data_IF_588926213069
#
_entry.id   IF_588926213069
#
_cell.length_a   1.000
_cell.length_b   1.000
_cell.length_c   1.000
_cell.angle_alpha   90.00
_cell.angle_beta   90.00
_cell.angle_gamma   90.00
#
_symmetry.space_group_name_H-M   'P 1'
#
loop_
_entity.id
_entity.type
_entity.pdbx_description
1 polymer ?
#
# COMPACT_ATOMS: atom_id res chain seq x y z
N UNK A 1 -9.98 3.98 -16.58
CA UNK A 1 -9.56 3.72 -15.34
C UNK A 1 -10.60 4.14 -14.49
N UNK A 2 -11.55 3.82 -13.29
CA UNK A 2 -11.85 4.87 -12.55
C UNK A 2 -11.27 5.00 -11.15
N UNK A 3 -10.94 5.73 -10.76
CA UNK A 3 -10.44 6.35 -9.43
C UNK A 3 -11.61 6.90 -8.01
N UNK A 4 -10.92 6.74 -7.06
CA UNK A 4 -11.82 7.14 -5.79
C UNK A 4 -12.05 8.10 -5.79
N UNK A 5 -12.98 9.19 -6.01
CA UNK A 5 -12.85 10.77 -5.74
C UNK A 5 -12.33 11.47 -4.29
N UNK A 6 -12.43 10.39 -3.18
CA UNK A 6 -12.33 10.60 -1.99
C UNK A 6 -10.48 10.80 -1.45
N UNK A 7 -10.19 9.90 -2.73
CA UNK A 7 -8.52 10.10 -2.62
C UNK A 7 -7.84 11.31 -3.69
N UNK A 8 -8.58 12.37 -4.32
CA UNK A 8 -8.25 13.09 -5.18
C UNK A 8 -6.99 14.00 -4.59
N UNK A 9 -7.67 14.58 -3.38
CA UNK A 9 -6.55 15.24 -2.62
C UNK A 9 -5.43 15.12 -1.94
N UNK A 10 -5.40 13.25 -1.33
CA UNK A 10 -4.30 13.04 -1.62
C UNK A 10 -3.26 12.71 -2.30
N UNK A 11 -3.82 12.44 -3.77
CA UNK A 11 -2.83 12.44 -4.65
C UNK A 11 -1.95 13.71 -5.31
N UNK A 12 -2.96 15.07 -5.08
CA UNK A 12 -2.81 16.33 -5.64
C UNK A 12 -1.67 16.62 -4.71
N UNK A 13 -1.49 16.32 -3.18
CA UNK A 13 -0.52 17.50 -1.80
C UNK A 13 0.68 16.12 -2.07
N UNK A 14 1.73 17.12 -2.13
CA UNK A 14 3.19 16.90 -2.56
C UNK A 14 3.21 17.12 -1.34
N UNK A 15 4.11 15.54 -0.68
CA UNK A 15 4.36 15.36 0.64
C UNK A 15 5.55 13.84 0.17
N UNK A 16 6.76 14.11 1.25
CA UNK A 16 7.61 12.75 0.56
C UNK A 16 7.89 11.55 0.67
N UNK A 17 6.58 11.30 1.85
CA UNK A 17 5.58 10.21 2.62
C UNK A 17 4.44 10.06 2.43
N UNK A 18 3.96 9.30 1.69
CA UNK A 18 2.21 9.28 1.38
C UNK A 18 2.14 7.86 2.36
N UNK A 19 1.12 7.73 3.49
CA UNK A 19 0.81 6.80 3.70
C UNK A 19 -0.97 6.56 3.51
N UNK A 20 -0.93 5.51 2.73
CA UNK A 20 -2.61 5.11 2.94
C UNK A 20 -3.32 3.82 3.84
N UNK A 21 -3.64 4.33 4.09
CA UNK A 21 -4.23 2.95 5.73
C UNK A 21 -5.44 3.23 5.39
N UNK A 22 -6.13 1.70 5.92
CA UNK A 22 -7.39 1.32 6.16
C UNK A 22 -8.08 -0.21 6.02
N UNK A 23 -9.55 -0.11 6.45
CA UNK A 23 -9.72 -1.56 6.22
C UNK A 23 -9.74 -2.61 4.86
N UNK A 24 -10.28 -3.30 4.54
CA UNK A 24 -9.85 -3.98 3.42
C UNK A 24 -11.14 -3.37 2.69
N UNK A 25 -11.32 -4.01 0.85
CA UNK A 25 -12.40 -3.31 0.27
C UNK A 25 -12.39 -2.17 -0.24
N UNK A 26 -11.25 -1.50 0.44
CA UNK A 26 -10.91 0.36 0.09
C UNK A 26 -10.70 1.10 -0.45
N UNK A 27 -10.29 -0.21 -1.81
CA UNK A 27 -9.51 0.40 -3.11
C UNK A 27 -8.14 0.74 -3.18
N UNK A 28 -7.27 0.87 -1.83
CA UNK A 28 -6.07 1.74 -1.60
C UNK A 28 -5.36 1.04 -2.81
N UNK A 29 -4.95 -0.53 -2.90
CA UNK A 29 -3.99 -0.82 -3.62
C UNK A 29 -4.66 -0.34 -5.23
N UNK A 30 -5.85 -0.86 -5.99
CA UNK A 30 -6.17 -0.35 -6.59
C UNK A 30 -6.07 1.32 -7.31
N UNK A 31 -6.32 2.30 -6.61
CA UNK A 31 -6.20 3.22 -6.70
C UNK A 31 -4.69 3.63 -7.14
N UNK A 32 -3.80 3.45 -5.80
CA UNK A 32 -2.44 3.42 -5.81
C UNK A 32 -1.68 2.80 -7.25
N UNK A 33 -2.28 1.72 -7.89
CA UNK A 33 -1.75 1.25 -8.84
C UNK A 33 -2.20 2.35 -10.66
N UNK A 34 -3.19 2.53 -10.17
CA UNK A 34 -4.34 3.57 -11.41
C UNK A 34 -3.77 4.89 -11.25
N UNK A 35 -3.28 5.26 -10.05
CA UNK A 35 -2.44 7.01 -9.86
C UNK A 35 -0.87 6.64 -10.99
N UNK A 36 -0.37 5.75 -10.29
CA UNK A 36 1.19 5.48 -10.80
C UNK A 36 0.98 4.81 -12.15
N UNK A 37 -0.01 4.28 -13.12
CA UNK A 37 -0.04 3.94 -14.67
C UNK A 37 -0.44 5.44 -14.97
N UNK A 38 -1.31 6.12 -14.24
CA UNK A 38 -1.68 7.78 -15.03
C UNK A 38 -0.33 8.00 -14.97
N UNK A 39 0.21 8.86 -13.80
CA UNK A 39 1.70 9.58 -13.60
C UNK A 39 2.55 8.85 -14.57
N UNK A 40 3.25 7.55 -14.61
CA UNK A 40 4.37 6.82 -15.80
C UNK A 40 3.63 7.03 -17.21
N UNK A 41 2.39 7.14 -17.56
CA UNK A 41 2.15 7.73 -18.52
C UNK A 41 1.97 9.23 -19.14
N UNK A 42 1.85 10.01 -18.24
CA UNK A 42 2.13 11.59 -18.51
C UNK A 42 3.75 11.93 -18.69
N UNK A 43 4.91 11.06 -17.84
CA UNK A 43 5.90 12.14 -17.47
C UNK A 43 6.93 10.90 -17.24
N UNK A 44 7.98 10.26 -17.75
CA UNK A 44 9.09 9.60 -17.54
C UNK A 44 9.30 9.23 -16.29
N UNK A 45 8.87 7.87 -15.64
CA UNK A 45 9.28 7.39 -14.24
C UNK A 45 10.03 6.16 -14.03
N UNK A 46 10.81 6.06 -13.18
CA UNK A 46 11.02 4.62 -12.12
C UNK A 46 10.68 4.36 -11.21
N UNK A 47 9.32 3.31 -11.36
CA UNK A 47 9.11 3.54 -9.80
C UNK A 47 9.49 1.76 -9.18
N UNK A 48 9.59 2.17 -8.22
CA UNK A 48 10.24 0.82 -7.20
C UNK A 48 8.24 0.18 -6.57
N UNK A 49 8.11 -0.66 -7.46
CA UNK A 49 6.95 -1.92 -6.66
C UNK A 49 7.48 -2.54 -5.59
N UNK A 50 7.60 -2.20 -4.10
CA UNK A 50 8.17 -2.99 -3.13
C UNK A 50 6.89 -3.97 -2.11
N UNK A 51 7.72 -4.74 -1.75
CA UNK A 51 6.67 -5.81 -0.83
C UNK A 51 7.58 -6.71 -0.06
N UNK A 52 7.43 -7.04 1.35
CA UNK A 52 7.97 -7.74 2.26
C UNK A 52 8.40 -9.16 1.67
N UNK A 53 7.89 -9.95 0.78
CA UNK A 53 8.25 -10.66 0.20
C UNK A 53 8.10 -10.86 -1.61
N UNK A 54 9.22 -11.20 -1.94
CA UNK A 54 9.42 -11.40 -3.70
C UNK A 54 8.48 -11.91 -4.24
N UNK A 55 7.95 -13.15 -3.79
CA UNK A 55 6.97 -13.84 -4.43
C UNK A 55 5.58 -13.83 -4.49
N UNK A 56 5.68 -12.94 -3.28
CA UNK A 56 4.10 -11.85 -3.47
C UNK A 56 3.53 -10.93 -4.11
N UNK A 57 4.70 -10.55 -4.69
CA UNK A 57 4.61 -9.10 -5.16
C UNK A 57 3.95 -9.40 -6.84
N UNK A 58 4.60 -10.95 -7.62
CA UNK A 58 4.01 -11.13 -8.54
C UNK A 58 2.63 -11.15 -8.07
N UNK A 59 1.95 -12.06 -7.82
CA UNK A 59 0.68 -12.66 -7.36
C UNK A 59 -0.06 -10.76 -7.08
N UNK A 60 0.47 -10.03 -6.54
CA UNK A 60 -0.43 -8.84 -6.16
C UNK A 60 -0.14 -7.48 -6.80
N UNK A 61 0.68 -6.90 -6.50
CA UNK A 61 1.08 -5.43 -7.19
C UNK A 61 1.33 -5.80 -8.80
N UNK A 62 2.07 -6.69 -9.59
CA UNK A 62 2.67 -6.63 -10.33
C UNK A 62 1.09 -7.61 -11.34
N UNK A 63 0.47 -8.29 -10.74
CA UNK A 63 -0.86 -8.97 -11.35
C UNK A 63 -1.69 -7.96 -11.10
N UNK A 64 -1.76 -7.18 -10.53
CA UNK A 64 -3.22 -5.77 -10.13
C UNK A 64 -2.80 -4.86 -11.34
N UNK A 65 -1.30 -4.39 -11.32
CA UNK A 65 -1.35 -3.61 -12.79
C UNK A 65 -0.98 -4.05 -13.99
N UNK A 66 -1.06 -5.65 -13.97
CA UNK A 66 -1.27 -6.11 -15.48
C UNK A 66 -2.92 -6.01 -15.84
N UNK A 67 -3.77 -6.54 -14.83
CA UNK A 67 -4.97 -6.13 -14.98
C UNK A 67 -5.28 -4.89 -15.62
N UNK A 68 -5.25 -3.78 -14.59
CA UNK A 68 -5.84 -2.47 -15.41
C UNK A 68 -5.46 -2.19 -16.67
N UNK A 69 -3.93 -2.73 -16.86
CA UNK A 69 -3.20 -2.13 -17.67
C UNK A 69 -4.03 -3.19 -19.07
N UNK A 70 -4.51 -4.62 -18.99
CA UNK A 70 -5.32 -4.92 -19.45
C UNK A 70 -6.59 -4.76 -20.28
N UNK A 71 -7.28 -4.50 -19.68
CA UNK A 71 -8.31 -3.88 -19.28
C UNK A 71 -8.96 -2.48 -19.89
N UNK A 72 -7.98 -1.47 -19.66
CA UNK A 72 -7.92 -0.25 -20.27
C UNK A 72 -6.88 0.05 -21.81
N UNK A 73 -7.74 0.25 -23.03
CA UNK A 73 -7.05 0.29 -24.41
C UNK A 73 -6.12 1.15 -24.38
N UNK A 74 -6.18 2.37 -23.61
CA UNK A 74 -4.62 3.78 -23.83
C UNK A 74 -3.77 2.65 -23.44
N UNK A 75 -4.06 2.20 -22.15
CA UNK A 75 -2.53 1.49 -21.49
C UNK A 75 -2.39 0.30 -22.28
N UNK A 76 -2.78 -0.50 -22.52
CA UNK A 76 -2.77 -1.81 -23.43
C UNK A 76 -1.75 -0.90 -24.52
N UNK A 77 -1.91 -0.04 -24.91
CA UNK A 77 -1.24 0.15 -26.61
C UNK A 77 -0.06 1.13 -25.99
N UNK A 78 0.29 1.55 -24.39
CA UNK A 78 1.44 2.50 -24.29
C UNK A 78 2.37 1.48 -22.73
N UNK A 79 1.54 0.39 -22.52
CA UNK A 79 2.87 -0.51 -21.62
C UNK A 79 2.78 -1.78 -22.00
N UNK A 80 3.97 -2.43 -22.09
CA UNK A 80 5.12 -3.74 -22.85
C UNK A 80 5.17 -4.45 -21.32
N UNK A 81 4.62 -5.37 -21.27
CA UNK A 81 4.23 -6.00 -19.74
C UNK A 81 5.78 -7.36 -19.98
N UNK A 82 6.42 -7.46 -19.29
CA UNK A 82 7.58 -8.51 -19.36
C UNK A 82 7.86 -9.18 -18.07
N UNK A 83 8.50 -10.26 -18.04
CA UNK A 83 8.02 -11.55 -16.92
C UNK A 83 8.40 -10.65 -15.21
N UNK A 84 9.25 -9.62 -15.55
CA UNK A 84 9.87 -8.92 -13.94
C UNK A 84 9.79 -7.03 -13.94
N UNK A 85 9.53 -7.18 -14.98
CA UNK A 85 9.16 -5.30 -15.09
C UNK A 85 7.84 -4.81 -16.22
N UNK A 86 7.32 -3.91 -15.82
CA UNK A 86 6.13 -3.07 -16.75
C UNK A 86 6.97 -1.62 -17.31
N UNK A 87 6.99 -2.05 -18.93
CA UNK A 87 7.20 -0.12 -19.33
C UNK A 87 6.25 0.43 -20.10
N UNK A 88 6.44 1.53 -20.24
CA UNK A 88 5.64 2.41 -21.23
C UNK A 88 6.70 3.07 -22.04
N UNK A 89 5.84 3.38 -23.47
CA UNK A 89 6.44 4.03 -24.74
C UNK A 89 7.09 4.91 -24.75
N UNK A 90 6.99 5.83 -23.40
CA UNK A 90 8.20 7.18 -22.76
C UNK A 90 9.16 7.19 -22.05
N UNK A 91 9.58 5.87 -21.96
CA UNK A 91 10.60 5.14 -21.06
C UNK A 91 10.28 4.88 -19.94
N UNK A 92 9.17 5.18 -18.97
CA UNK A 92 8.95 5.08 -17.91
C UNK A 92 8.62 3.22 -17.38
N UNK A 93 9.11 2.34 -16.46
CA UNK A 93 9.38 1.65 -16.03
C UNK A 93 9.05 1.80 -14.69
N UNK A 94 8.37 -0.07 -14.50
CA UNK A 94 8.18 -0.28 -13.05
C UNK A 94 9.18 -1.56 -12.68
N UNK A 95 9.06 -1.90 -11.55
CA UNK A 95 10.12 -2.55 -10.45
C UNK A 95 9.89 -3.22 -10.13
N UNK A 96 9.89 -4.34 -9.76
CA UNK A 96 8.95 -5.47 -8.34
C UNK A 96 10.26 -5.83 -7.36
N UNK A 97 10.28 -5.66 -6.97
CA UNK A 97 11.51 -6.47 -5.77
C UNK A 97 10.99 -6.50 -3.95
N UNK A 98 11.11 -7.69 -3.40
CA UNK A 98 10.83 -7.98 -1.94
C UNK A 98 11.94 -7.39 -1.40
N UNK A 99 11.72 -6.58 -0.38
CA UNK A 99 12.18 -6.51 0.67
C UNK A 99 13.22 -7.07 1.64
N UNK A 100 12.67 -8.33 1.70
CA UNK A 100 13.70 -9.07 2.85
C UNK A 100 14.71 -9.61 2.22
N UNK A 101 14.48 -10.25 0.92
CA UNK A 101 15.23 -10.74 0.29
C UNK A 101 16.56 -9.72 -0.80
N UNK A 102 15.81 -8.89 -0.58
CA UNK A 102 16.51 -7.91 -1.62
C UNK A 102 16.96 -6.42 -1.28
N UNK A 103 17.31 -6.18 -0.11
CA UNK A 103 17.42 -5.04 0.59
C UNK A 103 19.02 -4.08 0.01
N UNK A 104 19.75 -5.39 -0.40
CA UNK A 104 20.84 -4.95 -1.13
C UNK A 104 21.05 -4.75 -2.47
N UNK A 105 20.18 -4.85 -3.40
CA UNK A 105 19.80 -5.18 -4.57
C UNK A 105 18.94 -3.50 -4.49
N UNK A 106 17.94 -3.20 -3.80
CA UNK A 106 17.71 -1.93 -3.39
C UNK A 106 18.10 -0.81 -2.96
N UNK A 107 19.50 -1.15 -2.23
CA UNK A 107 20.79 -0.10 -1.95
C UNK A 107 21.19 0.56 -3.11
N UNK A 108 21.08 -0.25 -4.35
CA UNK A 108 22.09 -0.08 -5.43
C UNK A 108 21.57 0.63 -6.61
N UNK A 109 19.76 0.81 -6.13
CA UNK A 109 18.99 1.49 -7.28
C UNK A 109 19.44 3.00 -7.46
N UNK A 110 19.49 3.05 -8.85
CA UNK A 110 19.48 4.78 -8.71
C UNK A 110 18.27 5.46 -9.48
N UNK A 111 18.01 6.80 -9.75
CA UNK A 111 16.66 7.50 -10.21
C UNK A 111 15.75 6.86 -10.05
N UNK A 112 14.92 6.51 -8.75
CA UNK A 112 13.59 6.00 -8.41
C UNK A 112 13.47 7.43 -8.11
N UNK A 113 11.86 7.67 -9.17
CA UNK A 113 10.83 8.58 -8.96
C UNK A 113 9.83 8.52 -7.94
N UNK A 114 9.65 7.04 -7.78
CA UNK A 114 8.46 7.15 -6.68
C UNK A 114 9.20 5.05 -6.20
N UNK A 115 8.70 5.29 -5.20
CA UNK A 115 8.23 4.11 -4.15
C UNK A 115 7.24 3.81 -3.84
N UNK A 116 6.52 2.65 -4.04
CA UNK A 116 5.41 1.70 -3.87
C UNK A 116 5.35 0.59 -2.67
N UNK A 117 5.58 0.87 -1.41
CA UNK A 117 5.49 -0.42 -0.82
C UNK A 117 4.07 -0.89 -0.39
N UNK A 118 4.19 -1.62 -0.63
CA UNK A 118 2.52 -2.85 -0.40
C UNK A 118 2.84 -3.81 0.84
N UNK A 119 1.18 -3.80 1.49
CA UNK A 119 1.48 -4.12 2.78
C UNK A 119 2.54 -4.27 3.77
N UNK A 120 2.43 -2.24 3.85
CA UNK A 120 4.26 -1.91 4.37
C UNK A 120 3.81 -2.23 5.99
N UNK A 121 2.56 -2.32 6.60
CA UNK A 121 2.67 -3.09 8.06
C UNK A 121 3.72 -3.98 8.29
N UNK A 122 4.01 -4.78 7.69
CA UNK A 122 5.47 -5.73 7.37
C UNK A 122 6.68 -5.31 7.53
N UNK A 123 6.68 -3.80 7.24
CA UNK A 123 8.20 -3.30 7.06
C UNK A 123 9.02 -2.98 8.72
N UNK A 124 9.79 -3.10 9.00
CA UNK A 124 10.77 -3.48 10.18
C UNK A 124 11.34 -1.87 9.92
N UNK A 125 11.65 -0.76 11.34
CA UNK A 125 12.39 -0.27 11.60
C UNK A 125 13.69 -0.58 10.62
N UNK A 126 14.46 -0.70 11.56
CA UNK A 126 15.41 -1.55 10.11
C UNK A 126 15.33 -1.38 8.82
N UNK A 127 14.72 -2.01 8.43
CA UNK A 127 14.51 -2.16 6.42
C UNK A 127 13.93 -0.73 6.36
N UNK A 128 13.26 -0.02 6.86
CA UNK A 128 13.41 1.19 6.74
C UNK A 128 14.28 2.16 6.54
N UNK A 129 15.08 2.41 7.88
CA UNK A 129 16.38 3.05 8.10
C UNK A 129 17.40 2.85 6.49
N UNK A 130 17.67 1.28 5.84
CA UNK A 130 18.29 0.86 5.36
C UNK A 130 17.93 1.31 3.83
N UNK A 131 16.44 1.12 3.12
CA UNK A 131 16.32 1.36 1.90
C UNK A 131 15.55 3.07 1.94
N UNK A 132 15.46 3.43 2.91
CA UNK A 132 14.63 5.42 3.25
C UNK A 132 16.16 6.11 2.17
N UNK A 133 17.16 5.98 2.51
CA UNK A 133 17.80 6.74 1.81
C UNK A 133 18.39 6.30 0.23
N UNK A 134 18.12 5.62 -0.52
CA UNK A 134 17.63 5.31 -1.64
C UNK A 134 16.91 5.46 -2.45
N UNK A 135 15.63 5.36 -1.66
CA UNK A 135 14.31 5.68 -2.28
C UNK A 135 13.76 7.14 -2.12
N UNK A 136 14.61 8.09 -1.30
CA UNK A 136 14.17 9.60 -1.36
C UNK A 136 15.61 10.20 -1.63
N UNK A 137 15.95 9.90 -2.12
CA UNK A 137 16.92 10.55 -2.84
C UNK A 137 17.41 11.21 -3.99
N UNK A 138 16.76 11.15 -4.70
CA UNK A 138 16.15 12.30 -5.82
C UNK A 138 15.62 13.31 -5.53
N UNK A 139 15.39 14.65 -6.46
CA UNK A 139 14.96 15.46 -6.17
C UNK A 139 13.15 14.93 -6.41
N UNK A 140 12.34 15.73 -5.74
CA UNK A 140 10.88 15.00 -5.79
C UNK A 140 10.79 13.81 -5.75
N UNK A 141 11.60 12.90 -5.58
CA UNK A 141 11.26 11.74 -5.69
C UNK A 141 10.05 11.14 -4.02
N UNK A 142 9.20 10.22 -4.10
CA UNK A 142 8.14 10.29 -2.84
C UNK A 142 8.42 8.78 -2.69
N UNK A 143 7.70 8.08 -1.37
CA UNK A 143 6.98 7.00 -1.28
C UNK A 143 5.23 7.19 -0.82
N UNK A 144 4.82 5.87 -1.52
CA UNK A 144 3.64 5.80 -1.14
C UNK A 144 3.62 4.39 -0.44
N UNK A 145 3.31 4.57 1.13
CA UNK A 145 2.98 2.96 2.36
C UNK A 145 1.46 2.71 1.92
N UNK A 146 1.19 1.61 1.61
CA UNK A 146 -0.61 1.18 1.63
C UNK A 146 -0.37 0.05 2.54
N UNK A 147 -1.46 -0.08 3.21
CA UNK A 147 -1.10 -1.30 4.41
C UNK A 147 -2.84 -0.91 4.73
N UNK A 148 -3.28 -2.62 5.70
CA UNK A 148 -4.06 -2.51 6.28
C UNK A 148 -3.34 -2.91 7.93
N UNK A 149 -4.01 -2.01 8.95
CA UNK A 149 -3.21 -2.12 10.42
C UNK A 149 -3.84 -3.44 10.66
N UNK A 150 -2.41 -3.81 11.56
CA UNK A 150 -2.49 -5.04 11.99
C UNK A 150 -2.31 -4.71 13.44
N UNK A 151 -1.23 -4.31 13.88
CA UNK A 151 -1.39 -3.96 15.66
C UNK A 151 -0.73 -2.59 15.91
N UNK A 152 -1.36 -2.31 17.16
CA UNK A 152 -0.98 -0.72 17.16
C UNK A 152 0.62 -0.70 17.54
N UNK A 153 1.40 -1.92 17.81
CA UNK A 153 2.65 -1.78 17.99
C UNK A 153 3.69 -2.32 16.80
N UNK A 154 3.11 -1.96 15.33
CA UNK A 154 3.85 -2.16 14.42
C UNK A 154 4.45 -1.00 14.06
N UNK A 155 5.64 -0.76 13.37
CA UNK A 155 6.80 -0.09 13.43
C UNK A 155 6.16 1.47 12.60
N UNK A 156 5.75 0.47 11.19
CA UNK A 156 4.91 1.42 10.35
C UNK A 156 3.62 2.26 10.85
N UNK A 157 2.75 1.80 12.00
CA UNK A 157 1.47 2.85 12.13
C UNK A 157 2.08 3.00 13.31
N UNK A 158 3.25 3.19 14.33
CA UNK A 158 3.51 3.84 15.39
C UNK A 158 4.16 4.57 14.64
N UNK A 159 5.07 4.77 13.89
CA UNK A 159 5.90 5.68 13.23
C UNK A 159 4.97 6.98 12.70
N UNK A 160 4.38 6.33 11.51
CA UNK A 160 3.49 7.29 10.27
C UNK A 160 2.23 7.62 10.63
N UNK A 161 1.65 6.84 11.66
CA UNK A 161 -0.04 7.19 12.04
C UNK A 161 -0.07 7.40 13.48
N UNK A 162 0.97 7.34 14.38
CA UNK A 162 0.79 7.62 15.94
C UNK A 162 1.46 9.19 16.00
N UNK A 163 2.49 8.58 15.72
CA UNK A 163 3.65 10.83 15.32
C UNK A 163 3.03 10.99 13.82
N UNK A 164 3.33 12.66 14.18
CA UNK A 164 2.93 13.58 13.44
C UNK A 164 4.30 14.25 13.01
N UNK A 165 4.48 14.07 11.65
CA UNK A 165 5.80 14.49 10.84
C UNK A 165 5.47 15.33 9.92
N UNK A 166 5.98 16.55 9.18
CA UNK A 166 6.00 17.68 8.61
C UNK A 166 6.24 17.22 6.94
N UNK A 167 6.64 15.98 6.61
CA UNK A 167 6.70 15.59 5.04
C UNK A 167 5.88 13.96 5.25
N UNK A 168 4.80 13.59 6.31
CA UNK A 168 4.24 12.73 6.03
C UNK A 168 3.25 13.62 5.62
N UNK A 169 2.22 12.60 4.57
CA UNK A 169 0.54 12.85 4.38
C UNK A 169 -0.24 11.68 5.08
N UNK A 170 -0.95 11.82 5.50
CA UNK A 170 -1.76 9.90 6.01
C UNK A 170 -2.56 10.68 5.42
N UNK A 171 -4.07 9.19 5.15
CA UNK A 171 -5.11 9.26 4.72
C UNK A 171 -5.58 7.97 4.92
N UNK A 172 -6.73 7.52 6.11
CA UNK A 172 -7.57 6.56 6.14
C UNK A 172 -8.51 6.49 5.54
N UNK A 173 -9.39 5.32 4.54
CA UNK A 173 -10.15 4.95 3.98
C UNK A 173 -10.22 3.71 4.13
N UNK A 174 -11.92 3.08 4.27
CA UNK A 174 -12.63 2.23 4.25
C UNK A 174 -13.49 1.58 3.75
N UNK A 175 -14.01 0.33 3.37
CA UNK A 175 -15.09 0.20 2.47
C UNK A 175 -15.98 0.70 2.17
N UNK A 176 -16.52 2.10 3.12
CA UNK A 176 -17.28 2.84 3.20
C UNK A 176 -17.18 4.20 2.47
N UNK A 177 -15.85 4.40 2.08
CA UNK A 177 -15.77 5.20 1.28
C UNK A 177 -15.12 5.23 -0.10
N UNK A 178 -15.78 3.64 -0.49
CA UNK A 178 -15.07 3.13 -1.74
C UNK A 178 -16.76 3.46 -2.70
N UNK A 179 -16.91 3.74 -3.46
CA UNK A 179 -18.03 3.84 -4.30
C UNK A 179 -18.13 3.29 -5.61
N UNK A 180 -16.98 2.38 -5.87
CA UNK A 180 -16.91 1.07 -6.98
C UNK A 180 -17.59 -0.26 -6.29
N UNK A 181 -17.91 -0.48 -4.39
CA UNK A 181 -17.83 -2.12 -4.47
C UNK A 181 -18.76 -2.24 -5.21
N UNK A 182 -19.35 -3.88 -5.49
CA UNK A 182 -20.16 -4.67 -5.55
C UNK A 182 -21.68 -4.46 -5.05
N UNK A 183 -22.57 -4.74 -4.72
CA UNK A 183 -24.01 -5.08 -3.86
C UNK A 183 -23.52 -6.08 -3.61
N UNK A 184 -22.62 -7.46 -3.95
CA UNK A 184 -22.40 -8.63 -3.15
C UNK A 184 -21.32 -8.56 -2.18
N UNK A 185 -20.12 -7.91 -2.84
CA UNK A 185 -19.61 -7.56 -1.93
C UNK A 185 -19.95 -6.72 -0.80
N UNK A 186 -20.64 -5.79 -0.78
CA UNK A 186 -21.43 -4.81 0.20
C UNK A 186 -22.21 -5.93 1.26
N UNK A 187 -23.04 -7.35 0.65
CA UNK A 187 -23.77 -7.80 1.19
C UNK A 187 -23.20 -9.02 2.14
N UNK A 188 -21.45 -9.49 1.36
CA UNK A 188 -21.06 -9.88 2.29
C UNK A 188 -19.94 -9.49 4.23
N UNK A 189 -20.29 -7.97 3.25
CA UNK A 189 -19.40 -7.27 4.27
C UNK A 189 -20.80 -7.26 5.72
N UNK A 190 -22.04 -7.25 5.04
CA UNK A 190 -23.09 -6.78 6.23
C UNK A 190 -22.94 -8.10 6.70
N UNK A 191 -22.90 -9.36 5.73
CA UNK A 191 -23.26 -10.33 7.22
C UNK A 191 -21.72 -10.80 7.70
N UNK A 192 -20.83 -10.47 7.27
CA UNK A 192 -19.45 -10.15 8.00
C UNK A 192 -19.73 -9.60 9.14
N UNK A 193 -20.30 -8.33 9.61
CA UNK A 193 -20.69 -7.39 10.39
C UNK A 193 -21.67 -8.18 11.37
N UNK A 194 -22.57 -8.58 10.90
CA UNK A 194 -23.65 -9.76 12.26
C UNK A 194 -22.96 -10.75 12.50
N UNK A 195 -22.21 -11.73 12.03
CA UNK A 195 -21.34 -12.55 12.49
C UNK A 195 -20.04 -12.59 12.97
N UNK A 196 -19.65 -11.64 12.88
CA UNK A 196 -18.08 -11.59 13.23
C UNK A 196 -17.77 -10.79 14.94
N UNK A 197 -16.41 -10.94 15.61
CA UNK A 197 -16.15 -10.52 16.53
C UNK A 197 -16.49 -9.00 16.46
N UNK A 198 -16.71 -7.82 17.26
CA UNK A 198 -16.92 -6.40 16.51
C UNK A 198 -15.43 -6.03 16.62
N UNK A 199 -14.04 -6.47 17.27
CA UNK A 199 -12.88 -6.55 17.16
C UNK A 199 -12.33 -6.65 15.83
N UNK A 200 -12.93 -7.85 15.63
CA UNK A 200 -12.17 -8.34 14.18
C UNK A 200 -12.80 -7.63 12.97
N UNK A 201 -14.06 -7.55 12.98
CA UNK A 201 -15.15 -6.78 11.94
C UNK A 201 -14.18 -5.54 11.95
N UNK A 202 -14.16 -4.58 13.17
CA UNK A 202 -13.15 -3.17 13.13
C UNK A 202 -11.99 -3.87 12.61
N UNK A 203 -11.29 -4.45 12.87
CA UNK A 203 -9.87 -4.42 12.19
C UNK A 203 -9.88 -4.85 10.28
N UNK A 204 -11.03 -5.73 10.33
CA UNK A 204 -10.46 -5.81 9.00
C UNK A 204 -11.10 -4.89 8.08
N UNK A 205 -12.61 -4.70 8.28
CA UNK A 205 -12.85 -3.73 7.44
C UNK A 205 -12.75 -2.12 7.76
N UNK A 206 -12.52 -1.77 9.11
CA UNK A 206 -12.45 -0.40 8.91
C UNK A 206 -11.24 0.28 9.67
N UNK A 207 -10.18 -0.77 9.41
CA UNK A 207 -8.65 -0.54 9.44
C UNK A 207 -8.06 0.13 10.88
N UNK A 208 -9.20 -0.49 12.10
CA UNK A 208 -8.39 -0.58 13.26
C UNK A 208 -7.23 -1.32 13.85
N UNK A 209 -6.13 -0.71 14.22
CA UNK A 209 -5.23 -2.06 14.70
C UNK A 209 -5.22 -3.08 16.14
N UNK A 210 -5.10 -4.41 16.29
CA UNK A 210 -5.60 -5.15 17.22
C UNK A 210 -4.12 -4.26 18.17
N UNK A 211 -4.60 -4.70 19.92
CA UNK A 211 -4.03 -4.31 20.46
C UNK A 211 -3.03 -5.56 20.76
N UNK A 212 -2.11 -5.89 21.28
CA UNK A 212 -0.64 -6.53 21.31
C UNK A 212 -1.68 -7.85 21.91
N UNK A 213 -2.47 -7.08 23.48
CA UNK A 213 -2.52 -7.83 24.32
C UNK A 213 -3.95 -8.88 24.30
N UNK A 214 -4.50 -8.77 22.90
CA UNK A 214 -5.89 -8.71 22.32
C UNK A 214 -5.55 -10.76 22.01
N UNK A 215 -4.20 -11.03 21.60
CA UNK A 215 -3.69 -12.21 20.29
C UNK A 215 -3.13 -13.10 21.84
N UNK A 216 -2.49 -12.02 22.77
CA UNK A 216 -2.14 -13.13 24.17
C UNK A 216 -2.18 -14.17 24.76
N UNK A 217 -1.78 -15.33 24.40
CA UNK A 217 -2.25 -16.93 25.21
C UNK A 217 -2.98 -16.62 26.41
N UNK A 218 -2.48 -15.97 27.28
CA UNK A 218 -2.42 -15.21 28.92
C UNK A 218 -2.32 -13.92 28.54
N UNK A 219 -4.50 -13.46 28.80
CA UNK A 219 -4.57 -12.24 29.08
C UNK A 219 -4.24 -11.37 30.14
N UNK A 220 -3.45 -10.43 30.46
CA UNK A 220 -2.97 -9.89 31.46
C UNK A 220 -3.91 -10.25 33.14
N UNK A 221 -5.29 -9.59 32.46
CA UNK A 221 -6.27 -9.83 33.28
C UNK A 221 -6.68 -11.36 33.82
N UNK A 222 -6.01 -12.19 33.21
CA UNK A 222 -6.06 -13.93 33.86
C UNK A 222 -4.93 -13.73 35.14
N UNK A 223 -3.74 -12.75 34.83
CA UNK A 223 -2.65 -12.83 35.91
C UNK A 223 -3.24 -12.31 36.91
N UNK A 224 -4.27 -11.14 37.28
CA UNK A 224 -4.74 -10.33 38.21
C UNK A 224 -5.69 -11.16 38.83
N UNK A 225 -6.41 -12.50 38.39
CA UNK A 225 -7.84 -13.12 39.30
C UNK A 225 -6.91 -14.09 39.67
N UNK A 226 -5.98 -14.24 40.43
CA UNK A 226 -5.35 -15.08 40.92
C UNK A 226 -5.10 -15.09 42.72
#
# INVERSE_FOLDING_TARGET
LKLNPYLRDFWKTHKQIKVLYGGRASSKSYDTAGVLLFFASKVKLRILCARRFQNKISESVYALLKTIIMEDEIYRKRFKIYENSIKCDNGSEFIFLGIQRNISEIKGLSNISITWIEESELLTEEQWNIIRPTILREQGSFCIMVFNPRFDTDFVYKEFILKKHLNVLTKKINYTDNPFLSEDALNLIHVDKEELDSNVFNNIYLGNPKSENEDALIKRKWLYAC
#
